data_IF_153321223060
#
_entry.id   IF_153321223060
#
_cell.length_a   1.000
_cell.length_b   1.000
_cell.length_c   1.000
_cell.angle_alpha   90.00
_cell.angle_beta   90.00
_cell.angle_gamma   90.00
#
_symmetry.space_group_name_H-M   'P 1'
#
loop_
_entity.id
_entity.type
_entity.pdbx_description
1 polymer ?
#
# COMPACT_ATOMS: atom_id res chain seq x y z
N UNK A 1 -14.39 -7.93 27.72
CA UNK A 1 -14.44 -6.23 27.88
C UNK A 1 -15.28 -5.70 27.21
N UNK A 2 -15.73 -4.35 27.58
CA UNK A 2 -16.65 -3.92 26.73
C UNK A 2 -16.43 -2.99 25.69
N UNK A 3 -14.92 -3.48 25.18
CA UNK A 3 -14.53 -3.01 23.67
C UNK A 3 -15.40 -2.69 22.31
N UNK A 4 -15.98 -2.10 21.65
CA UNK A 4 -16.04 -1.77 20.08
C UNK A 4 -14.72 -1.91 18.80
N UNK A 5 -14.72 -2.37 18.03
CA UNK A 5 -13.65 -2.33 17.01
C UNK A 5 -14.59 -1.71 15.62
N UNK A 6 -14.39 -0.82 15.19
CA UNK A 6 -14.85 -0.49 13.65
C UNK A 6 -13.75 -0.61 12.97
N UNK A 7 -13.49 -1.39 11.83
CA UNK A 7 -12.99 -1.53 10.99
C UNK A 7 -13.08 -0.76 9.52
N UNK A 8 -12.28 -0.53 9.53
CA UNK A 8 -12.09 0.02 7.64
C UNK A 8 -11.77 -0.02 6.50
N UNK A 9 -11.94 -0.41 5.57
CA UNK A 9 -11.39 -1.00 4.03
C UNK A 9 -11.86 -0.08 3.13
N UNK A 10 -11.14 -0.83 1.53
CA UNK A 10 -11.70 -0.10 0.21
C UNK A 10 -11.92 -0.98 -0.47
N UNK A 11 -11.15 -2.02 -0.14
CA UNK A 11 -11.60 -3.28 -0.88
C UNK A 11 -12.93 -3.93 -0.38
N UNK A 12 -14.04 -4.31 -1.39
CA UNK A 12 -15.10 -4.54 -0.86
C UNK A 12 -15.62 -6.62 -0.99
N UNK A 13 -14.39 -6.77 -1.92
CA UNK A 13 -14.36 -8.44 -2.26
C UNK A 13 -13.59 -8.77 -0.51
N UNK A 14 -12.44 -8.66 -0.04
CA UNK A 14 -11.82 -9.11 1.05
C UNK A 14 -12.50 -8.73 2.25
N UNK A 15 -13.10 -7.54 2.37
CA UNK A 15 -14.43 -6.70 3.53
C UNK A 15 -15.35 -7.47 4.10
N UNK A 16 -15.68 -8.08 2.65
CA UNK A 16 -17.22 -9.22 2.73
C UNK A 16 -16.56 -10.26 3.67
N UNK A 17 -15.72 -11.19 3.03
CA UNK A 17 -15.42 -12.10 3.49
C UNK A 17 -14.84 -11.94 4.83
N UNK A 18 -14.01 -11.19 5.28
CA UNK A 18 -13.65 -10.82 6.51
C UNK A 18 -14.93 -10.89 7.34
N UNK A 19 -15.77 -10.01 6.95
CA UNK A 19 -16.99 -9.49 8.47
C UNK A 19 -17.76 -10.78 8.20
N UNK A 20 -18.23 -11.63 7.43
CA UNK A 20 -18.73 -12.84 7.50
C UNK A 20 -18.10 -13.83 8.36
N UNK A 21 -16.52 -13.95 7.97
CA UNK A 21 -15.90 -14.88 8.72
C UNK A 21 -15.79 -14.71 10.00
N UNK A 22 -16.18 -13.17 10.81
CA UNK A 22 -15.92 -12.60 12.10
C UNK A 22 -17.41 -12.81 12.79
N UNK A 23 -18.32 -12.62 12.26
CA UNK A 23 -19.69 -12.89 12.44
C UNK A 23 -19.87 -14.34 12.73
N UNK A 24 -19.85 -14.86 11.26
CA UNK A 24 -19.48 -16.81 12.21
C UNK A 24 -19.04 -17.17 13.20
N UNK A 25 -17.69 -16.27 14.03
CA UNK A 25 -17.25 -16.43 15.10
C UNK A 25 -17.76 -15.97 16.52
N UNK A 26 -18.73 -15.32 16.20
CA UNK A 26 -19.40 -14.33 16.82
C UNK A 26 -19.34 -12.90 17.75
N UNK A 27 -18.70 -12.51 16.94
CA UNK A 27 -18.29 -10.99 16.72
C UNK A 27 -19.47 -9.79 16.08
N UNK A 28 -20.67 -9.93 16.51
CA UNK A 28 -22.05 -9.08 16.66
C UNK A 28 -21.70 -7.81 16.52
N UNK A 29 -22.93 -7.00 15.83
CA UNK A 29 -22.71 -5.38 15.28
C UNK A 29 -22.76 -4.70 16.80
N UNK A 30 -22.79 -5.21 17.63
CA UNK A 30 -22.47 -4.69 19.53
C UNK A 30 -21.08 -4.45 19.61
N UNK A 31 -20.12 -5.17 18.89
CA UNK A 31 -19.07 -5.80 18.91
C UNK A 31 -17.79 -5.09 17.86
N UNK A 32 -18.22 -5.00 16.82
CA UNK A 32 -17.52 -4.87 15.61
C UNK A 32 -18.79 -4.00 14.83
N UNK A 33 -18.04 -3.35 14.00
CA UNK A 33 -18.44 -2.28 12.73
C UNK A 33 -17.49 -2.38 11.44
N UNK A 34 -18.00 -2.85 10.44
CA UNK A 34 -17.40 -2.70 9.49
C UNK A 34 -17.63 -1.63 8.56
N UNK A 35 -16.86 -1.11 7.97
CA UNK A 35 -17.41 0.31 7.23
C UNK A 35 -16.41 -0.39 5.61
N UNK A 36 -17.00 -0.19 4.58
CA UNK A 36 -16.31 0.28 3.28
C UNK A 36 -15.75 1.85 3.09
N UNK A 37 -14.52 2.28 3.81
CA UNK A 37 -14.36 4.10 3.38
C UNK A 37 -13.13 3.66 3.23
N UNK A 38 -12.14 4.54 2.82
CA UNK A 38 -10.97 5.01 3.12
C UNK A 38 -10.18 5.52 3.97
N UNK A 39 -9.22 5.09 4.66
CA UNK A 39 -9.12 5.47 5.89
C UNK A 39 -8.80 6.98 5.99
N UNK A 40 -8.45 7.77 4.97
CA UNK A 40 -8.13 9.43 4.89
C UNK A 40 -9.17 9.81 5.24
N UNK A 41 -10.41 9.48 5.72
CA UNK A 41 -11.61 9.89 5.78
C UNK A 41 -12.05 9.35 7.39
N UNK A 42 -11.26 9.16 8.19
CA UNK A 42 -11.40 8.71 8.97
C UNK A 42 -12.19 9.58 10.39
N UNK A 43 -12.26 10.66 9.90
CA UNK A 43 -12.75 12.09 10.73
C UNK A 43 -14.36 11.57 10.67
N UNK A 44 -14.80 11.84 9.30
CA UNK A 44 -16.18 11.15 9.05
C UNK A 44 -16.94 9.61 10.10
N UNK A 45 -15.97 8.86 10.36
CA UNK A 45 -15.82 8.00 11.34
C UNK A 45 -16.13 8.28 12.41
N UNK A 46 -15.14 9.17 12.90
CA UNK A 46 -14.84 9.66 14.33
C UNK A 46 -16.19 10.06 14.91
N UNK A 47 -16.73 11.05 13.37
CA UNK A 47 -18.25 11.57 13.69
C UNK A 47 -19.17 11.13 14.18
N UNK A 48 -19.34 9.94 13.45
CA UNK A 48 -20.30 8.96 14.03
C UNK A 48 -20.58 8.08 14.94
N UNK A 49 -19.35 7.29 15.35
CA UNK A 49 -19.00 6.55 16.09
C UNK A 49 -18.25 7.04 17.86
N UNK A 50 -17.50 8.32 17.31
CA UNK A 50 -16.99 9.07 18.21
C UNK A 50 -15.72 8.31 18.29
N UNK A 51 -14.56 9.51 18.85
CA UNK A 51 -13.08 9.42 18.99
C UNK A 51 -12.61 7.74 19.64
N UNK A 52 -11.34 7.38 18.69
CA UNK A 52 -11.06 6.41 19.31
C UNK A 52 -9.80 6.29 20.58
N UNK A 53 -9.44 5.41 21.31
CA UNK A 53 -8.50 5.26 22.46
C UNK A 53 -7.17 4.58 21.73
N UNK A 54 -7.75 4.06 20.88
CA UNK A 54 -6.87 2.87 20.47
C UNK A 54 -7.10 3.14 18.16
N UNK A 55 -6.02 3.50 17.41
CA UNK A 55 -5.70 3.19 16.20
C UNK A 55 -4.72 2.12 15.55
N UNK A 56 -4.99 1.09 14.96
CA UNK A 56 -4.25 0.22 14.26
C UNK A 56 -4.19 0.23 12.58
N UNK A 57 -3.19 1.18 12.11
CA UNK A 57 -3.19 0.99 10.88
C UNK A 57 -2.16 0.05 10.01
N UNK A 58 -2.91 -1.33 9.42
CA UNK A 58 -1.67 -2.23 8.93
C UNK A 58 -1.79 -2.03 7.66
N UNK A 59 -0.79 -1.46 6.92
CA UNK A 59 -0.41 -0.56 5.58
C UNK A 59 -0.46 -1.71 4.05
N UNK A 60 -0.65 -1.09 3.18
CA UNK A 60 -0.04 -2.32 2.37
C UNK A 60 -1.32 -2.94 1.11
N UNK A 61 -0.89 -4.22 1.32
CA UNK A 61 -1.65 -5.12 0.20
C UNK A 61 -1.63 -6.85 0.77
N UNK A 62 -2.29 -7.35 1.60
CA UNK A 62 -2.80 -8.55 2.07
C UNK A 62 -2.17 -9.75 1.10
N UNK A 63 -1.51 -10.99 2.10
CA UNK A 63 -1.57 -12.07 0.52
C UNK A 63 -2.64 -12.71 -0.17
N UNK A 64 -3.71 -12.61 0.20
CA UNK A 64 -4.91 -13.13 -0.36
C UNK A 64 -5.14 -11.89 -1.65
N UNK A 65 -5.07 -10.48 -1.88
CA UNK A 65 -4.84 -10.01 -2.52
C UNK A 65 -3.63 -10.27 -3.49
N UNK A 66 -2.50 -10.50 -3.31
CA UNK A 66 -1.41 -10.75 -4.16
C UNK A 66 -1.87 -12.08 -4.53
N UNK A 67 -2.26 -13.35 -3.99
CA UNK A 67 -2.25 -14.39 -4.44
C UNK A 67 -3.34 -14.11 -5.67
N UNK A 68 -4.19 -13.38 -5.70
CA UNK A 68 -4.82 -13.28 -6.94
C UNK A 68 -4.88 -12.94 -7.96
N UNK A 69 -4.52 -13.58 -9.29
CA UNK A 69 -4.12 -13.17 -10.47
C UNK A 69 -5.16 -11.48 -11.04
N UNK A 70 -6.21 -12.24 -11.11
CA UNK A 70 -6.93 -10.90 -11.46
C UNK A 70 -6.97 -9.07 -10.86
N UNK A 71 -6.40 -9.19 -9.89
CA UNK A 71 -5.97 -8.06 -9.32
C UNK A 71 -4.59 -7.29 -9.49
N UNK A 72 -3.70 -8.41 -10.14
CA UNK A 72 -2.21 -8.08 -10.88
C UNK A 72 -1.52 -7.42 -9.60
N UNK A 73 -1.64 -7.33 -8.61
CA UNK A 73 -0.52 -7.13 -7.53
C UNK A 73 0.78 -8.08 -7.64
N UNK A 74 0.88 -9.23 -8.03
CA UNK A 74 1.95 -10.08 -8.26
C UNK A 74 2.47 -10.25 -9.68
N UNK A 75 4.00 -10.14 -9.85
CA UNK A 75 4.33 -10.56 -11.29
C UNK A 75 4.63 -11.58 -11.54
N UNK A 76 4.57 -12.55 -10.39
CA UNK A 76 4.83 -14.26 -10.37
C UNK A 76 3.58 -14.82 -11.46
N UNK A 77 2.25 -14.67 -11.98
CA UNK A 77 1.37 -15.25 -12.21
C UNK A 77 1.19 -13.83 -13.39
N UNK A 78 0.35 -14.76 -14.30
CA UNK A 78 -0.10 -13.71 -15.65
C UNK A 78 -1.32 -13.12 -15.33
N UNK A 79 -1.88 -11.80 -15.47
CA UNK A 79 -3.09 -11.22 -14.94
C UNK A 79 -3.42 -10.13 -15.67
N UNK A 80 -4.33 -9.11 -15.48
CA UNK A 80 -4.63 -7.85 -15.59
C UNK A 80 -3.52 -6.82 -14.66
N UNK A 81 -3.21 -6.04 -15.55
CA UNK A 81 -2.08 -5.01 -14.78
C UNK A 81 -3.04 -3.55 -13.96
N UNK A 82 -3.72 -4.14 -13.04
CA UNK A 82 -4.84 -3.44 -12.41
C UNK A 82 -4.43 -2.60 -11.32
N UNK A 83 -4.03 -3.11 -10.52
CA UNK A 83 -3.35 -2.64 -9.29
C UNK A 83 -3.95 -1.93 -7.94
N UNK A 84 -4.89 -1.63 -8.34
CA UNK A 84 -6.14 -1.10 -7.47
C UNK A 84 -6.63 -1.43 -6.32
N UNK A 85 -6.76 -1.14 -5.10
CA UNK A 85 -7.38 -1.68 -3.95
C UNK A 85 -9.24 -1.53 -4.35
N UNK A 86 -9.51 -0.48 -4.76
CA UNK A 86 -11.15 -0.55 -5.47
C UNK A 86 -10.84 -0.62 -6.23
N UNK A 87 -11.41 -1.47 -7.14
CA UNK A 87 -11.80 -1.82 -8.26
C UNK A 87 -12.57 -0.84 -9.33
N UNK A 88 -13.62 -0.80 -8.51
CA UNK A 88 -14.68 0.16 -9.07
C UNK A 88 -14.41 1.73 -9.14
N UNK A 89 -13.24 1.97 -8.85
CA UNK A 89 -13.08 3.35 -8.92
C UNK A 89 -11.37 3.81 -9.24
N UNK A 90 -11.29 5.04 -10.09
CA UNK A 90 -9.79 5.16 -10.84
C UNK A 90 -9.91 4.44 -11.78
N UNK A 91 -8.56 4.62 -12.46
CA UNK A 91 -7.94 3.93 -13.40
C UNK A 91 -6.88 2.86 -13.39
N UNK A 92 -6.91 1.05 -14.09
CA UNK A 92 -5.62 0.51 -13.95
C UNK A 92 -4.30 0.87 -14.23
N UNK A 93 -3.62 0.44 -13.91
CA UNK A 93 -1.92 0.48 -13.86
C UNK A 93 -2.45 0.83 -15.55
N UNK A 94 -2.59 -0.25 -16.08
CA UNK A 94 -2.09 -0.50 -17.96
C UNK A 94 -2.90 0.63 -18.40
N UNK A 95 -3.81 0.91 -17.85
CA UNK A 95 -4.59 2.87 -18.33
C UNK A 95 -3.67 3.80 -18.22
N UNK A 96 -3.06 4.16 -16.78
CA UNK A 96 -2.52 4.82 -16.26
C UNK A 96 -0.68 5.21 -16.98
N UNK A 97 -0.42 4.43 -17.86
CA UNK A 97 0.86 3.93 -18.11
C UNK A 97 0.49 4.73 -19.35
N UNK A 98 -1.04 4.47 -20.12
CA UNK A 98 -0.94 5.27 -21.54
C UNK A 98 -1.06 6.71 -21.29
N UNK A 99 -0.50 7.13 -20.39
CA UNK A 99 -1.65 8.81 -20.08
C UNK A 99 0.03 9.58 -19.50
N UNK A 100 0.90 8.94 -18.97
CA UNK A 100 2.14 9.25 -18.56
C UNK A 100 3.25 9.33 -19.33
N UNK A 101 4.17 10.53 -19.11
CA UNK A 101 5.59 10.86 -19.54
C UNK A 101 6.31 9.68 -19.48
N UNK A 102 7.65 9.53 -20.52
CA UNK A 102 8.86 8.84 -19.71
C UNK A 102 9.50 9.10 -18.56
N UNK A 103 9.82 11.05 -18.41
CA UNK A 103 10.41 11.39 -17.49
C UNK A 103 9.09 10.78 -16.33
N UNK A 104 7.74 11.31 -15.90
CA UNK A 104 6.48 11.21 -15.00
C UNK A 104 7.06 9.56 -14.47
N UNK A 105 6.74 8.66 -15.06
CA UNK A 105 7.13 7.41 -14.90
C UNK A 105 8.34 7.19 -14.39
N UNK A 106 9.40 7.60 -14.70
CA UNK A 106 11.00 7.48 -14.21
C UNK A 106 10.65 8.36 -12.73
N UNK A 107 9.79 9.28 -12.73
CA UNK A 107 9.87 10.07 -11.08
C UNK A 107 9.44 9.06 -10.81
N UNK A 108 8.68 8.60 -11.05
CA UNK A 108 7.26 7.91 -9.92
C UNK A 108 8.03 6.75 -9.64
N UNK A 109 8.64 5.90 -10.66
CA UNK A 109 9.72 4.72 -10.14
C UNK A 109 10.68 4.88 -8.95
N UNK A 110 11.30 5.87 -8.91
CA UNK A 110 12.46 6.68 -7.88
C UNK A 110 11.48 7.07 -6.43
N UNK A 111 10.33 8.01 -6.60
CA UNK A 111 9.80 8.48 -5.51
C UNK A 111 9.43 7.32 -4.88
N UNK A 112 8.20 6.14 -5.47
CA UNK A 112 7.56 5.68 -4.74
C UNK A 112 7.95 4.48 -4.20
N UNK A 113 9.38 3.78 -4.79
CA UNK A 113 10.14 2.37 -4.68
C UNK A 113 11.65 2.67 -4.52
N UNK A 114 12.14 3.84 -4.61
CA UNK A 114 14.04 4.03 -5.06
C UNK A 114 14.12 2.81 -5.83
N UNK A 115 13.45 2.66 -6.99
CA UNK A 115 14.44 2.10 -7.93
C UNK A 115 15.55 2.27 -8.73
N UNK A 116 16.28 1.88 -8.74
CA UNK A 116 18.16 2.16 -9.22
C UNK A 116 17.93 1.69 -10.82
N UNK A 117 17.46 1.28 -11.36
CA UNK A 117 17.06 1.54 -13.02
C UNK A 117 16.04 1.95 -13.37
N UNK A 118 15.16 3.09 -12.89
CA UNK A 118 13.82 3.65 -13.12
C UNK A 118 14.04 4.02 -14.62
N UNK A 119 15.52 5.22 -14.88
CA UNK A 119 15.35 5.29 -16.35
C UNK A 119 15.38 4.16 -17.30
N UNK A 120 16.00 3.00 -17.44
CA UNK A 120 16.38 2.28 -18.42
C UNK A 120 14.67 1.55 -18.47
N UNK A 121 13.83 1.00 -17.14
CA UNK A 121 12.77 0.12 -17.24
C UNK A 121 12.22 1.97 -17.71
N UNK A 122 11.48 2.91 -17.38
CA UNK A 122 10.91 3.81 -17.94
C UNK A 122 10.86 3.95 -19.88
N UNK A 123 12.17 4.01 -20.00
CA UNK A 123 12.98 4.00 -21.64
C UNK A 123 12.20 2.70 -22.56
N UNK A 124 12.22 1.54 -21.76
CA UNK A 124 11.78 0.68 -22.02
C UNK A 124 10.66 0.47 -22.98
N UNK A 125 9.63 0.40 -21.81
CA UNK A 125 8.14 0.68 -21.57
C UNK A 125 7.75 1.68 -21.80
N UNK A 126 8.03 2.75 -22.17
CA UNK A 126 7.21 3.84 -22.72
C UNK A 126 7.95 3.80 -24.69
N UNK A 127 9.07 2.78 -24.42
CA UNK A 127 8.90 2.17 -26.17
C UNK A 127 8.19 1.31 -26.92
N UNK A 128 7.91 0.48 -25.90
CA UNK A 128 6.85 -0.39 -26.01
C UNK A 128 5.81 -0.03 -26.49
N UNK A 129 5.01 0.66 -25.59
CA UNK A 129 3.67 1.88 -25.68
C UNK A 129 3.86 2.51 -27.04
N UNK A 130 5.17 3.46 -27.35
CA UNK A 130 4.51 4.17 -28.52
C UNK A 130 4.58 3.37 -29.92
N UNK A 131 5.17 2.06 -29.52
CA UNK A 131 5.30 1.24 -30.84
C UNK A 131 3.72 0.80 -31.28
N UNK A 132 2.56 1.06 -30.19
CA UNK A 132 1.64 0.45 -30.13
C UNK A 132 0.82 -0.41 -29.30
N UNK A 133 1.99 -1.16 -28.31
CA UNK A 133 1.83 -2.25 -28.31
C UNK A 133 1.66 -2.23 -26.87
N UNK A 134 0.09 -2.66 -26.25
CA UNK A 134 0.08 -2.63 -24.99
C UNK A 134 0.66 -2.89 -23.77
N UNK A 135 0.75 -2.68 -22.49
CA UNK A 135 1.16 -3.16 -21.13
C UNK A 135 0.34 -3.23 -20.45
N UNK A 136 -1.16 -4.21 -21.08
CA UNK A 136 -1.94 -4.71 -20.49
C UNK A 136 -1.74 -5.75 -19.15
N UNK A 137 -0.78 -6.20 -19.09
CA UNK A 137 -0.53 -7.10 -18.24
C UNK A 137 0.74 -7.36 -17.55
N UNK A 138 0.63 -8.20 -16.39
CA UNK A 138 1.72 -8.20 -15.13
C UNK A 138 2.48 -8.96 -15.95
N UNK A 139 2.67 -10.07 -16.88
CA UNK A 139 3.97 -10.77 -17.67
C UNK A 139 4.50 -9.63 -18.47
N UNK A 140 3.43 -9.18 -19.39
CA UNK A 140 4.57 -8.27 -20.42
C UNK A 140 4.92 -7.22 -19.81
N UNK A 141 4.30 -6.30 -18.32
CA UNK A 141 5.27 -5.81 -17.63
C UNK A 141 6.51 -6.12 -17.29
N UNK A 142 6.66 -7.20 -16.31
CA UNK A 142 8.04 -8.11 -16.14
C UNK A 142 8.77 -8.22 -17.49
N UNK A 143 8.59 -8.69 -18.25
CA UNK A 143 9.34 -9.03 -19.66
C UNK A 143 9.96 -7.89 -20.22
N UNK A 144 9.16 -6.49 -19.90
CA UNK A 144 9.92 -5.56 -20.40
C UNK A 144 11.08 -5.09 -19.44
N UNK A 145 10.91 -5.22 -17.82
CA UNK A 145 11.77 -5.18 -16.99
C UNK A 145 12.74 -5.92 -17.38
N UNK A 146 12.26 -7.33 -17.59
CA UNK A 146 14.03 -8.08 -18.00
C UNK A 146 15.05 -7.35 -18.83
N UNK A 147 14.18 -7.19 -19.98
CA UNK A 147 14.58 -6.53 -21.16
C UNK A 147 15.65 -5.39 -21.34
N UNK A 148 15.11 -4.68 -20.19
CA UNK A 148 15.57 -2.94 -19.30
C UNK A 148 16.82 -3.52 -18.65
N UNK A 149 17.30 -4.50 -17.73
CA UNK A 149 18.03 -5.27 -17.25
C UNK A 149 18.89 -6.01 -18.31
N UNK A 150 18.95 -6.29 -19.56
CA UNK A 150 19.99 -7.16 -20.64
C UNK A 150 21.36 -6.60 -20.39
N UNK A 151 21.44 -5.26 -19.69
CA UNK A 151 23.13 -5.20 -19.51
C UNK A 151 23.46 -5.79 -17.79
N UNK A 152 22.58 -5.97 -16.88
CA UNK A 152 22.71 -6.27 -15.49
C UNK A 152 24.21 -7.78 -15.75
N UNK A 153 25.39 -7.36 -15.52
CA UNK A 153 26.21 -8.63 -15.48
C UNK A 153 25.28 -10.42 -15.20
N UNK A 154 25.37 -10.71 -15.66
CA UNK A 154 24.49 -12.49 -15.46
C UNK A 154 24.15 -13.23 -14.58
N UNK A 155 25.37 -12.76 -13.48
CA UNK A 155 25.42 -13.15 -12.32
C UNK A 155 24.34 -12.88 -11.33
N UNK A 156 23.82 -11.34 -11.68
CA UNK A 156 23.29 -10.26 -10.98
C UNK A 156 21.81 -10.99 -11.24
N UNK A 157 21.76 -10.89 -12.82
CA UNK A 157 20.43 -9.91 -13.36
C UNK A 157 19.54 -10.76 -12.73
N UNK A 158 19.48 -12.06 -12.18
CA UNK A 158 18.29 -12.63 -11.95
C UNK A 158 17.63 -12.37 -10.29
N UNK A 159 18.95 -11.71 -9.44
CA UNK A 159 18.01 -10.90 -8.23
C UNK A 159 18.17 -9.72 -8.55
N UNK A 160 18.29 -9.03 -9.52
CA UNK A 160 17.97 -7.30 -9.90
C UNK A 160 16.57 -7.40 -10.50
N UNK A 161 16.44 -8.41 -11.56
CA UNK A 161 14.94 -8.20 -11.92
C UNK A 161 14.08 -8.54 -10.97
N UNK A 162 14.22 -10.00 -10.30
CA UNK A 162 13.37 -9.67 -9.16
C UNK A 162 12.87 -8.26 -8.14
N UNK A 163 14.11 -7.84 -7.71
CA UNK A 163 13.51 -6.73 -7.05
C UNK A 163 13.00 -5.92 -8.15
N UNK A 164 13.94 -5.31 -9.20
CA UNK A 164 13.12 -4.21 -9.80
C UNK A 164 11.71 -4.34 -10.21
N UNK A 165 11.16 -5.58 -10.58
CA UNK A 165 9.58 -6.25 -10.40
C UNK A 165 9.31 -5.74 -9.62
N UNK A 166 9.36 -6.36 -7.98
CA UNK A 166 8.66 -5.77 -6.75
C UNK A 166 8.77 -4.58 -6.88
N UNK A 167 9.53 -3.62 -7.07
CA UNK A 167 9.87 -2.02 -7.13
C UNK A 167 9.16 -1.74 -7.89
N UNK A 168 9.08 -1.82 -8.58
CA UNK A 168 7.44 -1.39 -10.37
C UNK A 168 6.58 -1.35 -9.91
N UNK A 169 6.38 -2.87 -9.16
CA UNK A 169 4.98 -3.16 -8.99
C UNK A 169 4.44 -1.97 -8.25
N UNK A 170 5.38 -2.19 -6.67
CA UNK A 170 5.04 -1.39 -6.00
C UNK A 170 4.96 -0.10 -5.97
N UNK A 171 5.35 1.22 -6.99
CA UNK A 171 5.34 2.06 -7.34
C UNK A 171 4.03 2.57 -8.01
N UNK A 172 4.08 1.51 -9.09
CA UNK A 172 2.25 1.69 -10.12
C UNK A 172 1.69 1.45 -8.84
N UNK A 173 1.49 0.53 -8.00
CA UNK A 173 0.30 0.47 -6.98
C UNK A 173 0.31 1.88 -6.06
N UNK A 174 1.10 1.71 -5.81
CA UNK A 174 1.71 3.49 -4.78
C UNK A 174 0.70 4.49 -5.70
N UNK A 175 0.96 4.82 -7.06
CA UNK A 175 0.42 5.60 -7.90
C UNK A 175 -1.11 5.38 -7.94
N UNK A 176 -1.06 4.29 -8.34
CA UNK A 176 -3.00 4.13 -9.06
C UNK A 176 -4.02 4.32 -8.01
N UNK A 177 -3.36 4.07 -6.59
CA UNK A 177 -4.38 4.38 -5.66
C UNK A 177 -3.98 5.57 -3.98
N UNK A 178 -3.07 6.22 -5.03
CA UNK A 178 -2.67 7.69 -4.06
C UNK A 178 -1.68 7.04 -2.90
N UNK A 179 -1.35 6.34 -2.32
CA UNK A 179 -1.22 5.95 -1.20
C UNK A 179 -0.25 6.58 -0.50
N UNK A 180 0.76 7.32 -0.59
CA UNK A 180 1.02 8.54 -0.01
C UNK A 180 0.32 9.57 0.35
N UNK A 181 -0.51 10.08 -0.49
CA UNK A 181 -1.04 11.45 -0.27
C UNK A 181 -2.14 10.61 0.69
N UNK A 182 -3.17 9.83 0.43
CA UNK A 182 -4.09 8.39 1.59
C UNK A 182 -3.03 8.82 2.99
N UNK A 183 -2.07 8.48 2.93
CA UNK A 183 -1.52 8.14 4.42
C UNK A 183 -1.30 9.70 5.07
N UNK A 184 -0.57 10.77 4.73
CA UNK A 184 -0.32 11.86 4.55
C UNK A 184 -1.80 11.97 5.21
N UNK A 185 -3.00 12.47 4.52
CA UNK A 185 -4.13 12.82 5.15
C UNK A 185 -4.67 11.71 6.21
N UNK A 186 -4.79 10.95 6.42
CA UNK A 186 -4.79 9.97 7.52
C UNK A 186 -4.30 10.67 8.52
N UNK A 187 -2.71 10.61 8.61
CA UNK A 187 -1.62 11.07 9.38
C UNK A 187 -2.20 12.15 10.23
N UNK A 188 -2.36 13.28 9.60
CA UNK A 188 -3.27 14.67 9.78
C UNK A 188 -4.23 14.84 10.46
N UNK A 189 -5.20 14.22 10.23
CA UNK A 189 -6.65 13.78 11.16
C UNK A 189 -6.43 13.05 12.20
N UNK A 190 -5.17 12.02 12.54
CA UNK A 190 -4.92 11.27 13.86
C UNK A 190 -4.85 12.16 15.21
N UNK A 191 -4.37 13.02 14.93
CA UNK A 191 -4.95 14.15 16.85
C UNK A 191 -6.08 14.41 16.83
N UNK A 192 -6.85 14.66 15.66
CA UNK A 192 -8.34 15.64 15.92
C UNK A 192 -9.58 13.96 16.00
N UNK A 193 -9.09 12.91 15.83
CA UNK A 193 -10.13 11.52 16.08
C UNK A 193 -9.68 10.77 17.38
N UNK A 194 -8.45 11.50 17.97
CA UNK A 194 -8.14 10.37 19.04
C UNK A 194 -8.18 10.90 20.11
N UNK A 195 -8.88 10.25 21.52
CA UNK A 195 -9.20 10.67 22.18
C UNK A 195 -8.06 11.34 23.62
N UNK A 196 -8.22 11.86 24.42
CA UNK A 196 -7.17 12.00 25.71
C UNK A 196 -6.53 11.07 25.83
N UNK A 197 -5.13 10.61 25.81
CA UNK A 197 -4.43 9.77 25.88
C UNK A 197 -4.51 8.61 25.08
N UNK A 198 -5.09 8.32 24.03
CA UNK A 198 -5.48 7.55 23.44
C UNK A 198 -3.90 7.59 22.18
N UNK A 199 -4.02 6.28 21.78
CA UNK A 199 -2.93 5.56 21.06
C UNK A 199 -2.90 5.07 19.71
N UNK A 200 -1.79 5.44 18.61
CA UNK A 200 -2.17 5.07 17.23
C UNK A 200 -0.85 3.87 17.12
N UNK A 201 -0.23 3.23 16.28
CA UNK A 201 0.26 1.83 15.70
C UNK A 201 -0.13 2.22 14.40
N UNK A 202 1.04 2.12 13.11
CA UNK A 202 0.83 1.85 12.51
C UNK A 202 2.33 0.82 11.95
N UNK A 203 1.37 -0.26 11.29
CA UNK A 203 2.68 -0.94 10.45
C UNK A 203 2.71 -0.33 9.01
N UNK A 204 4.13 -0.35 8.41
CA UNK A 204 4.69 0.08 7.08
C UNK A 204 5.55 -0.96 6.93
N UNK A 205 5.49 -1.44 5.89
CA UNK A 205 6.36 -1.97 4.88
C UNK A 205 7.14 -2.08 4.01
N UNK A 206 7.68 -0.44 3.84
CA UNK A 206 8.59 -0.03 2.50
C UNK A 206 9.08 1.23 3.18
N UNK A 207 10.30 1.88 2.64
CA UNK A 207 10.62 3.07 3.20
C UNK A 207 10.26 4.57 3.20
N UNK A 208 9.74 4.21 2.12
CA UNK A 208 8.19 5.83 1.96
C UNK A 208 7.52 5.48 3.31
N UNK A 209 6.58 4.62 3.14
CA UNK A 209 5.53 4.58 4.24
C UNK A 209 6.24 4.96 5.50
N UNK A 210 7.29 4.39 5.90
CA UNK A 210 8.21 4.56 7.47
C UNK A 210 8.25 5.83 7.32
N UNK A 211 8.97 7.00 6.29
CA UNK A 211 9.50 8.14 6.11
C UNK A 211 8.44 8.94 6.54
N UNK A 212 6.97 8.64 5.98
CA UNK A 212 5.58 9.57 6.46
C UNK A 212 5.61 9.66 7.65
N UNK A 213 5.07 8.43 8.41
CA UNK A 213 5.25 7.82 9.62
C UNK A 213 5.76 8.83 10.84
N UNK A 214 7.07 8.30 10.35
CA UNK A 214 8.21 9.16 11.18
C UNK A 214 8.50 10.20 11.32
N UNK A 215 8.17 11.17 10.21
CA UNK A 215 8.03 12.56 10.10
C UNK A 215 6.75 13.14 10.88
N UNK A 216 5.81 12.72 10.98
CA UNK A 216 4.05 13.08 11.36
C UNK A 216 4.30 13.17 12.93
N UNK A 217 4.98 11.66 13.22
CA UNK A 217 4.55 11.94 14.52
C UNK A 217 5.43 12.59 15.43
N UNK A 218 6.78 12.83 14.77
CA UNK A 218 8.30 13.49 15.39
C UNK A 218 7.77 14.59 15.48
N UNK A 219 6.72 15.58 13.93
CA UNK A 219 6.39 16.93 14.40
C UNK A 219 5.29 17.40 15.87
N UNK A 220 4.50 16.07 15.58
CA UNK A 220 3.29 16.11 16.58
C UNK A 220 3.90 16.14 17.88
N UNK A 221 5.07 15.14 17.98
CA UNK A 221 5.85 15.67 19.49
C UNK A 221 6.06 16.77 19.70
N UNK A 222 7.10 17.13 18.68
CA UNK A 222 7.41 18.47 18.71
C UNK A 222 6.67 19.57 18.99
N UNK A 223 5.54 19.22 18.59
CA UNK A 223 4.31 20.59 18.69
C UNK A 223 3.58 20.30 20.23
N UNK A 224 3.80 19.13 20.47
CA UNK A 224 3.31 19.19 21.85
C UNK A 224 1.65 18.13 22.05
N UNK A 225 1.38 17.80 20.62
CA UNK A 225 0.32 16.87 20.12
C UNK A 225 0.34 15.77 20.55
N UNK A 226 1.38 14.93 20.43
CA UNK A 226 1.28 13.98 21.47
C UNK A 226 2.92 14.03 22.13
N UNK A 227 2.59 13.10 23.02
CA UNK A 227 3.20 13.10 24.39
C UNK A 227 4.31 12.31 24.49
N UNK A 228 4.21 11.17 23.47
CA UNK A 228 5.72 10.72 23.19
C UNK A 228 5.25 9.70 21.94
N UNK A 229 6.77 9.63 21.15
CA UNK A 229 6.57 8.59 20.61
C UNK A 229 7.31 7.39 20.37
N UNK A 230 7.67 6.34 19.78
CA UNK A 230 8.60 5.41 19.93
C UNK A 230 9.92 6.21 19.04
N UNK A 231 11.28 6.09 20.05
CA UNK A 231 12.34 6.59 19.39
C UNK A 231 12.80 5.37 18.02
N UNK A 232 12.56 4.39 17.95
CA UNK A 232 12.57 3.29 16.82
C UNK A 232 11.88 2.52 16.71
N UNK A 233 11.26 1.97 15.32
CA UNK A 233 10.97 1.38 14.80
C UNK A 233 10.59 -0.18 15.70
N UNK A 234 9.28 -0.61 16.55
CA UNK A 234 9.19 -1.66 16.94
C UNK A 234 9.26 -2.68 16.33
N UNK A 235 10.25 -3.84 16.05
CA UNK A 235 9.95 -5.05 15.44
C UNK A 235 9.92 -6.22 16.40
N UNK A 236 9.23 -7.16 15.20
CA UNK A 236 8.74 -8.60 16.22
C UNK A 236 9.87 -9.28 16.97
N UNK A 237 9.43 -9.96 17.91
CA UNK A 237 10.59 -10.13 18.34
C UNK A 237 11.07 -12.04 17.97
N UNK A 238 11.99 -12.48 18.57
CA UNK A 238 12.50 -13.90 17.40
C UNK A 238 11.22 -15.12 17.80
N UNK A 239 10.72 -14.98 18.88
CA UNK A 239 9.48 -15.67 19.32
C UNK A 239 8.31 -15.40 18.16
N UNK A 240 7.62 -14.17 18.15
CA UNK A 240 6.64 -13.87 17.28
C UNK A 240 7.25 -14.35 15.84
N UNK A 241 8.77 -14.41 15.07
CA UNK A 241 8.98 -14.43 14.02
C UNK A 241 9.22 -15.91 13.59
N UNK A 242 9.20 -16.72 15.03
CA UNK A 242 8.93 -18.36 14.77
C UNK A 242 7.91 -18.96 14.76
N UNK A 243 6.87 -18.40 15.58
CA UNK A 243 5.41 -18.11 15.44
C UNK A 243 4.35 -18.31 14.04
N UNK A 244 4.94 -17.40 13.52
CA UNK A 244 4.37 -16.80 12.80
C UNK A 244 5.38 -16.90 10.72
N UNK A 245 6.00 -17.94 10.88
CA UNK A 245 6.45 -18.44 9.53
C UNK A 245 6.19 -18.67 8.11
#
# INVERSE_FOLDING_TARGET
GEGHLTALDVDAIEMAKTEERLRNQGFGPDILTVRKINFANIDEVAEKDGKFDFILADLGVSSMQIDNPDRGFSYKYDGPLDLRLDQTKGEPASERLKHVTRDEFEGMLIENSDEPYAAEIASVVMQELKKGHPVDTTSKLRELIEKALVRVPAADRKEAVKKSCARTFQALRIDVNSEFEVLETFLQKLPDVLNPGGRVAVLTFHSGEDRLVKKSFKENVKAGIYSEAAKDVIRPSAEECRCNS
#
